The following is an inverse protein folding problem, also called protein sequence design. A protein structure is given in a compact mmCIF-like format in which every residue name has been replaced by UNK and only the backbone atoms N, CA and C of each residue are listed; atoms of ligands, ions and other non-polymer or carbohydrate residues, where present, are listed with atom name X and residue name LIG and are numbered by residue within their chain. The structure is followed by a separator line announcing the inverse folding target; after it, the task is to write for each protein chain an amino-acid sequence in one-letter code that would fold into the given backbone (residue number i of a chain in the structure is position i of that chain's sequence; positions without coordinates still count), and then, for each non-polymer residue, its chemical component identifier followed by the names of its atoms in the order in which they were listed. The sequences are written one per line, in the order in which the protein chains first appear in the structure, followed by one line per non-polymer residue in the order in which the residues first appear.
data_IF_188093826424
#
_entry.id   IF_188093826424
#
_cell.length_a   1.000
_cell.length_b   1.000
_cell.length_c   1.000
_cell.angle_alpha   90.00
_cell.angle_beta   90.00
_cell.angle_gamma   90.00
#
_symmetry.space_group_name_H-M   'P 1'
#
loop_
_entity.id
_entity.type
_entity.pdbx_description
1 polymer ?
#
# COMPACT_ATOMS: atom_id res chain seq x y z
N UNK A 1 25.06 -7.86 -19.16
CA UNK A 1 24.50 -8.49 -17.89
C UNK A 1 24.70 -7.62 -16.67
N UNK A 2 23.32 -7.29 -16.27
CA UNK A 2 22.68 -6.07 -15.44
C UNK A 2 22.78 -6.78 -13.85
N UNK A 3 24.06 -6.65 -13.36
CA UNK A 3 23.70 -7.05 -12.24
C UNK A 3 22.86 -6.31 -10.89
N UNK A 4 22.21 -6.74 -10.15
CA UNK A 4 21.53 -6.22 -9.52
C UNK A 4 22.31 -6.27 -8.59
N UNK A 5 21.50 -4.56 -7.32
CA UNK A 5 22.77 -4.75 -5.84
C UNK A 5 22.05 -5.84 -4.92
N UNK A 6 23.00 -6.34 -4.65
CA UNK A 6 22.26 -7.19 -3.25
C UNK A 6 21.79 -6.50 -2.04
N UNK A 7 20.32 -7.19 -1.56
CA UNK A 7 19.45 -6.76 -0.84
C UNK A 7 18.09 -5.99 -1.34
N UNK A 8 17.81 -6.51 -2.73
CA UNK A 8 16.67 -6.26 -3.52
C UNK A 8 15.71 -7.60 -3.21
N UNK A 9 15.17 -8.14 -1.82
CA UNK A 9 14.28 -9.11 -2.22
C UNK A 9 13.68 -8.98 -3.51
N UNK A 10 13.51 -10.01 -4.30
CA UNK A 10 12.76 -9.88 -5.50
C UNK A 10 11.02 -9.99 -5.43
N UNK A 11 10.45 -8.70 -4.87
CA UNK A 11 9.14 -8.85 -4.72
C UNK A 11 8.71 -8.84 -5.88
N UNK A 12 7.67 -10.31 -5.96
CA UNK A 12 6.22 -10.97 -7.03
C UNK A 12 5.12 -9.87 -6.66
N UNK A 13 5.08 -8.95 -7.19
CA UNK A 13 3.76 -8.42 -6.71
C UNK A 13 2.42 -9.42 -7.39
N UNK A 14 1.77 -9.58 -6.52
CA UNK A 14 0.45 -10.25 -6.64
C UNK A 14 0.04 -9.14 -7.40
N UNK A 15 -0.81 -9.52 -8.28
CA UNK A 15 -2.58 -9.33 -9.01
C UNK A 15 -3.32 -8.92 -7.48
N UNK A 16 -3.76 -7.34 -7.15
CA UNK A 16 -4.69 -7.36 -6.53
C UNK A 16 -5.80 -7.02 -7.24
N UNK A 17 -6.78 -7.60 -6.65
CA UNK A 17 -8.21 -8.02 -7.14
C UNK A 17 -9.06 -6.85 -6.20
N UNK A 18 -9.33 -5.92 -6.76
CA UNK A 18 -10.14 -4.94 -5.84
C UNK A 18 -11.67 -4.78 -5.84
N UNK A 19 -12.27 -4.46 -4.76
CA UNK A 19 -13.63 -4.29 -5.15
C UNK A 19 -13.99 -3.14 -5.71
N UNK A 20 -15.56 -3.50 -6.21
CA UNK A 20 -15.69 -2.27 -7.05
C UNK A 20 -16.19 -0.91 -5.92
N UNK A 21 -15.47 0.12 -6.40
CA UNK A 21 -15.67 1.50 -5.78
C UNK A 21 -17.16 1.80 -6.00
N UNK A 22 -17.88 3.06 -5.31
CA UNK A 22 -18.84 3.42 -5.20
C UNK A 22 -19.32 3.96 -6.13
N UNK A 23 -20.56 4.53 -6.95
CA UNK A 23 -20.80 4.37 -8.25
C UNK A 23 -20.17 5.96 -8.49
N UNK A 24 -20.31 7.00 -7.60
CA UNK A 24 -20.42 8.06 -7.98
C UNK A 24 -18.31 7.90 -8.15
N UNK A 25 -17.23 7.39 -7.57
CA UNK A 25 -15.86 7.47 -8.03
C UNK A 25 -15.67 6.65 -9.03
N UNK A 26 -16.60 5.46 -9.55
CA UNK A 26 -16.65 4.85 -10.60
C UNK A 26 -16.46 5.71 -11.64
N UNK A 27 -17.59 6.46 -11.82
CA UNK A 27 -17.96 7.59 -13.01
C UNK A 27 -16.81 8.04 -12.88
N UNK A 28 -16.15 9.20 -11.91
CA UNK A 28 -14.87 9.67 -12.04
C UNK A 28 -14.25 8.95 -12.97
N UNK A 29 -13.52 8.03 -12.14
CA UNK A 29 -12.79 7.35 -12.69
C UNK A 29 -13.01 7.04 -14.43
N UNK A 30 -14.02 6.51 -14.58
CA UNK A 30 -14.40 6.18 -16.19
C UNK A 30 -14.16 7.90 -17.19
N UNK A 31 -14.22 8.65 -16.35
CA UNK A 31 -14.44 10.35 -17.02
C UNK A 31 -13.08 10.14 -17.22
N UNK A 32 -12.12 10.13 -16.11
CA UNK A 32 -10.73 10.77 -16.24
C UNK A 32 -9.99 9.79 -17.12
N UNK A 33 -10.19 8.06 -16.98
CA UNK A 33 -9.61 7.36 -18.17
C UNK A 33 -10.29 7.67 -19.14
N UNK A 34 -11.11 8.07 -19.99
CA UNK A 34 -12.00 8.48 -20.89
C UNK A 34 -10.78 10.20 -21.68
N UNK A 35 -10.69 10.98 -20.69
CA UNK A 35 -9.97 12.03 -21.02
C UNK A 35 -8.74 12.39 -21.61
N UNK A 36 -7.64 11.07 -20.95
CA UNK A 36 -6.82 11.01 -20.55
C UNK A 36 -6.19 9.49 -22.07
N UNK A 37 -7.30 9.14 -22.72
CA UNK A 37 -7.40 7.73 -23.72
C UNK A 37 -6.87 6.58 -23.19
N UNK A 38 -6.94 6.61 -22.11
CA UNK A 38 -6.12 5.30 -21.05
C UNK A 38 -7.46 4.39 -20.56
N UNK A 39 -6.97 2.77 -20.47
CA UNK A 39 -7.74 1.47 -20.23
C UNK A 39 -7.90 1.99 -18.83
N UNK A 40 -8.73 1.49 -18.31
CA UNK A 40 -9.93 2.45 -17.13
C UNK A 40 -8.65 1.40 -15.97
N UNK A 41 -8.52 0.64 -16.31
CA UNK A 41 -7.66 -0.61 -15.22
C UNK A 41 -6.15 0.09 -14.87
N UNK A 42 -5.90 0.68 -15.85
CA UNK A 42 -4.20 1.13 -15.95
C UNK A 42 -4.52 2.57 -15.20
N UNK A 43 -5.64 3.73 -15.82
CA UNK A 43 -6.02 4.88 -14.77
C UNK A 43 -5.96 4.21 -13.23
N UNK A 44 -6.55 3.21 -12.59
CA UNK A 44 -7.28 2.95 -11.20
C UNK A 44 -5.68 2.98 -10.68
N UNK A 45 -4.88 1.80 -11.45
CA UNK A 45 -3.35 1.65 -10.43
C UNK A 45 -2.59 3.17 -10.65
N UNK A 46 -2.89 3.91 -11.63
CA UNK A 46 -2.28 5.56 -11.44
C UNK A 46 -2.80 6.04 -10.34
N UNK A 47 -4.27 6.49 -10.29
CA UNK A 47 -4.62 6.67 -9.30
C UNK A 47 -4.32 6.53 -8.04
N UNK A 48 -4.36 5.41 -7.73
CA UNK A 48 -3.80 4.14 -6.56
C UNK A 48 -2.78 5.02 -6.15
N UNK A 49 -1.53 4.93 -7.00
CA UNK A 49 0.05 4.98 -6.79
C UNK A 49 0.24 6.38 -6.61
N UNK A 50 -0.67 7.39 -7.19
CA UNK A 50 -0.50 8.53 -7.03
C UNK A 50 -0.74 9.37 -5.43
N UNK A 51 -2.14 8.51 -4.85
CA UNK A 51 -3.03 8.59 -3.76
C UNK A 51 -2.18 8.48 -2.59
N UNK A 52 -1.00 6.54 -2.75
CA UNK A 52 0.26 6.43 -2.16
C UNK A 52 1.88 7.40 -1.69
N UNK A 53 1.54 7.95 -2.90
CA UNK A 53 2.54 9.34 -3.08
C UNK A 53 2.17 9.99 -2.11
N UNK A 54 0.86 11.00 -2.36
CA UNK A 54 0.86 12.00 -1.45
C UNK A 54 0.47 11.71 -0.36
N UNK A 55 0.31 10.27 0.09
CA UNK A 55 0.01 9.79 1.35
C UNK A 55 1.83 9.31 2.38
N UNK A 56 3.09 9.46 1.44
CA UNK A 56 4.32 9.45 1.61
C UNK A 56 4.43 10.23 2.98
N UNK A 57 4.14 10.77 3.16
CA UNK A 57 4.72 11.80 4.76
C UNK A 57 3.77 11.14 6.03
N UNK A 58 3.03 10.21 5.75
CA UNK A 58 1.82 9.88 6.59
C UNK A 58 2.38 8.63 7.22
N UNK A 59 2.69 8.02 6.10
CA UNK A 59 3.07 6.54 6.23
C UNK A 59 4.81 6.46 6.39
N UNK A 60 5.33 6.96 6.10
CA UNK A 60 7.07 6.72 6.44
C UNK A 60 7.59 7.11 7.35
N UNK A 61 7.00 7.91 8.47
CA UNK A 61 7.26 8.26 10.34
C UNK A 61 7.05 7.02 10.78
N UNK A 62 5.97 6.47 10.20
CA UNK A 62 5.60 5.47 11.51
C UNK A 62 6.14 4.02 10.92
N UNK A 63 6.40 3.73 9.91
CA UNK A 63 7.66 3.20 9.02
C UNK A 63 8.98 3.20 9.91
N UNK A 64 9.34 4.31 9.95
CA UNK A 64 10.60 4.17 10.67
C UNK A 64 10.62 4.39 11.99
N UNK A 65 9.75 4.73 12.70
CA UNK A 65 9.60 4.66 14.34
C UNK A 65 9.74 2.61 14.62
N UNK A 66 9.08 2.23 13.54
CA UNK A 66 8.85 0.82 14.15
C UNK A 66 9.89 -0.17 13.90
N UNK A 67 10.72 0.79 12.65
CA UNK A 67 11.67 0.11 11.88
C UNK A 67 13.24 0.23 13.39
N UNK A 68 12.78 1.30 13.46
CA UNK A 68 14.32 1.86 14.49
C UNK A 68 13.68 0.82 16.03
N UNK A 69 12.54 0.63 16.52
CA UNK A 69 12.63 0.21 17.58
C UNK A 69 12.78 -1.32 17.12
N UNK A 70 12.67 -2.22 15.78
CA UNK A 70 13.09 -3.15 15.29
C UNK A 70 14.49 -3.64 15.07
N UNK A 71 15.04 -2.39 15.19
CA UNK A 71 16.88 -2.24 14.85
C UNK A 71 17.26 -2.58 13.05
N UNK A 72 16.32 -2.51 12.36
CA UNK A 72 15.67 -2.12 10.78
C UNK A 72 16.05 -1.14 10.02
N UNK A 73 16.53 -1.02 8.95
CA UNK A 73 16.09 -0.28 7.92
C UNK A 73 14.52 0.09 7.87
N UNK A 74 13.89 1.56 7.51
CA UNK A 74 12.62 1.69 7.07
C UNK A 74 12.44 0.74 5.70
N UNK A 75 13.49 0.51 5.03
CA UNK A 75 12.83 -0.21 4.05
C UNK A 75 12.64 -1.91 3.99
N UNK A 76 13.79 -2.58 4.91
CA UNK A 76 13.24 -3.55 5.02
C UNK A 76 12.14 -4.04 5.95
N UNK A 77 11.76 -3.14 6.72
CA UNK A 77 10.82 -3.39 6.97
C UNK A 77 9.08 -2.97 5.93
N UNK A 78 9.53 -2.64 5.16
CA UNK A 78 8.95 -2.13 4.21
C UNK A 78 8.32 -3.66 3.22
N UNK A 79 9.68 -4.49 3.01
CA UNK A 79 9.95 -5.73 2.43
C UNK A 79 9.05 -6.32 3.43
N UNK A 80 9.39 -6.55 4.78
CA UNK A 80 8.61 -7.61 5.89
C UNK A 80 7.53 -7.65 5.90
N UNK A 81 7.03 -6.12 5.88
CA UNK A 81 5.43 -5.99 5.74
C UNK A 81 4.52 -6.48 4.60
N UNK A 82 5.10 -6.82 3.24
CA UNK A 82 4.40 -7.08 2.07
C UNK A 82 4.88 -9.12 2.22
N UNK A 83 5.85 -9.10 2.86
CA UNK A 83 6.54 -10.63 2.89
C UNK A 83 5.35 -11.61 3.81
N UNK A 84 5.43 -10.99 4.90
CA UNK A 84 4.84 -11.45 6.56
C UNK A 84 3.86 -10.23 7.31
N UNK A 85 3.20 -9.89 6.83
CA UNK A 85 2.27 -8.81 7.80
C UNK A 85 2.07 -9.26 9.00
N UNK A 86 1.28 -10.40 9.09
CA UNK A 86 1.15 -10.92 10.50
C UNK A 86 2.33 -10.87 11.33
N UNK A 87 3.57 -11.61 11.09
CA UNK A 87 4.60 -11.59 11.80
C UNK A 87 5.06 -10.06 12.56
N UNK A 88 4.51 -8.90 11.61
CA UNK A 88 5.12 -7.37 11.61
C UNK A 88 4.22 -7.38 12.85
N UNK A 89 3.27 -7.25 12.77
CA UNK A 89 2.08 -7.27 13.88
C UNK A 89 2.45 -7.49 15.21
N UNK A 90 2.90 -8.86 14.97
CA UNK A 90 2.83 -10.09 16.56
C UNK A 90 4.46 -9.48 16.81
N UNK A 91 5.18 -9.07 16.36
CA UNK A 91 6.57 -8.93 16.54
C UNK A 91 6.89 -7.52 16.89
N UNK A 92 7.12 -6.54 15.54
CA UNK A 92 7.31 -5.46 15.99
C UNK A 92 6.14 -4.71 16.77
N UNK A 93 4.86 -4.46 16.74
CA UNK A 93 3.80 -3.91 16.59
C UNK A 93 3.15 -4.30 17.70
N UNK A 94 3.46 -5.50 18.21
CA UNK A 94 3.12 -5.99 19.58
C UNK A 94 1.68 -6.37 19.37
N UNK A 95 0.55 -6.18 18.67
CA UNK A 95 -0.26 -5.88 18.89
C UNK A 95 -1.45 -5.34 19.12
N UNK A 96 -0.94 -3.92 19.16
CA UNK A 96 -1.31 -2.59 19.72
C UNK A 96 -1.92 -2.35 17.76
N UNK A 97 -3.01 -2.51 17.27
CA UNK A 97 -3.80 -1.76 16.51
C UNK A 97 -3.62 -0.38 16.63
N UNK A 98 -3.39 0.37 15.25
CA UNK A 98 -3.05 1.94 16.14
C UNK A 98 -4.37 2.74 15.81
N UNK A 99 -5.50 1.63 14.68
CA UNK A 99 -6.71 1.94 14.80
C UNK A 99 -7.68 1.14 15.05
N UNK A 100 -8.80 1.23 15.68
CA UNK A 100 -9.97 0.64 16.66
C UNK A 100 -10.01 -0.74 14.76
N UNK A 101 -10.44 -2.09 15.29
CA UNK A 101 -10.63 -2.57 14.42
C UNK A 101 -12.43 -2.66 13.88
N UNK A 102 -13.15 -2.05 15.17
CA UNK A 102 -14.50 -2.37 14.79
C UNK A 102 -15.50 -0.87 14.04
N UNK A 103 -14.22 -0.09 13.57
CA UNK A 103 -15.04 1.38 12.95
C UNK A 103 -15.06 -0.06 11.35
N UNK A 104 -16.82 0.18 10.85
CA UNK A 104 -17.30 0.00 9.60
C UNK A 104 -16.10 0.88 8.54
N UNK A 105 -15.17 0.35 8.02
CA UNK A 105 -14.69 0.43 7.18
C UNK A 105 -15.82 1.93 5.86
N UNK A 106 -15.19 2.98 5.47
CA UNK A 106 -15.88 3.90 4.85
C UNK A 106 -16.76 3.37 3.70
N UNK A 107 -16.47 2.51 2.69
CA UNK A 107 -16.62 1.79 1.86
C UNK A 107 -17.56 0.42 2.23
N UNK A 108 -17.57 0.11 3.03
CA UNK A 108 -18.90 -0.53 3.40
C UNK A 108 -20.14 -0.36 3.58
N UNK A 109 -20.67 -0.71 2.75
CA UNK A 109 -22.60 -0.71 2.71
C UNK A 109 -23.21 -1.55 3.92
#
# INVERSE_FOLDING_TARGET
MSSTPPGQSHLSPKKLTINQPPEYEYKLLAALACFLNRPIETQATAALSMYLRQGHDRIMPQVRYYAHKAGMSEYELLDKIVENPQWVYDTIIQGQPIHPTDEPDVFSD
#
